data_IF_379792510117
#
_entry.id   IF_379792510117
#
_cell.length_a   1.000
_cell.length_b   1.000
_cell.length_c   1.000
_cell.angle_alpha   90.00
_cell.angle_beta   90.00
_cell.angle_gamma   90.00
#
_symmetry.space_group_name_H-M   'P 1'
#
loop_
_entity.id
_entity.type
_entity.pdbx_description
1 polymer ?
#
# COMPACT_ATOMS: atom_id res chain seq x y z
N UNK A 1 -15.91 -11.04 6.56
CA UNK A 1 -16.80 -9.71 7.11
C UNK A 1 -18.01 -9.52 7.15
N UNK A 2 -18.57 -10.44 6.49
CA UNK A 2 -20.01 -10.25 6.15
C UNK A 2 -20.59 -11.88 6.73
N UNK A 3 -19.64 -12.94 6.74
CA UNK A 3 -19.64 -13.77 7.34
C UNK A 3 -19.56 -13.68 9.00
N UNK A 4 -19.07 -12.43 9.43
CA UNK A 4 -19.08 -12.50 11.13
C UNK A 4 -20.00 -11.73 11.18
N UNK A 5 -20.15 -10.49 10.65
CA UNK A 5 -21.04 -9.24 10.93
C UNK A 5 -22.40 -9.36 10.32
N UNK A 6 -22.84 -9.76 9.19
CA UNK A 6 -24.15 -9.99 8.91
C UNK A 6 -23.92 -9.52 7.58
N UNK A 7 -25.04 -9.84 6.12
CA UNK A 7 -25.32 -9.54 5.31
C UNK A 7 -25.78 -7.88 5.06
N UNK A 8 -24.93 -7.35 3.99
CA UNK A 8 -25.66 -6.07 3.75
C UNK A 8 -25.94 -5.09 4.56
N UNK A 9 -24.52 -4.79 5.60
CA UNK A 9 -24.79 -3.77 6.54
C UNK A 9 -24.40 -2.53 5.66
N UNK A 10 -23.54 -2.73 4.62
CA UNK A 10 -23.19 -1.17 3.99
C UNK A 10 -22.09 -0.93 4.96
N UNK A 11 -21.06 -1.91 5.22
CA UNK A 11 -19.65 -1.86 5.98
C UNK A 11 -18.43 -1.35 4.76
N UNK A 12 -18.73 -1.85 3.86
CA UNK A 12 -17.76 -1.15 2.73
C UNK A 12 -18.09 -0.66 1.19
N UNK A 13 -17.44 0.39 1.15
CA UNK A 13 -17.58 1.24 -0.21
C UNK A 13 -16.66 0.69 -1.24
N UNK A 14 -17.40 0.66 -2.43
CA UNK A 14 -16.62 -0.38 -3.93
C UNK A 14 -16.74 0.16 -4.69
N UNK A 15 -15.52 0.04 -6.03
CA UNK A 15 -15.98 0.61 -7.58
C UNK A 15 -15.40 1.76 -7.59
N UNK A 16 -15.73 2.44 -9.20
CA UNK A 16 -14.97 4.03 -9.77
C UNK A 16 -15.97 4.78 -8.41
N UNK A 17 -14.92 5.34 -7.76
CA UNK A 17 -15.46 5.67 -6.05
C UNK A 17 -14.65 7.19 -6.15
N UNK A 18 -15.53 8.20 -6.32
CA UNK A 18 -15.54 9.51 -6.02
C UNK A 18 -14.94 9.55 -4.51
N UNK A 19 -15.66 8.32 -3.63
CA UNK A 19 -15.63 7.52 -2.31
C UNK A 19 -14.31 7.21 -1.96
N UNK A 20 -13.67 7.06 -2.83
CA UNK A 20 -12.37 6.11 -2.49
C UNK A 20 -10.97 7.72 -2.29
N UNK A 21 -11.20 8.70 -2.73
CA UNK A 21 -10.39 9.96 -3.14
C UNK A 21 -9.51 9.85 -1.88
N UNK A 22 -9.75 9.74 -0.90
CA UNK A 22 -8.98 9.38 0.49
C UNK A 22 -7.97 8.83 0.63
N UNK A 23 -8.08 7.41 -0.12
CA UNK A 23 -7.44 6.38 0.00
C UNK A 23 -6.20 6.48 -1.40
N UNK A 24 -6.60 7.39 -2.26
CA UNK A 24 -5.99 7.58 -3.68
C UNK A 24 -4.62 8.63 -3.37
N UNK A 25 -5.35 9.54 -2.65
CA UNK A 25 -4.43 10.74 -1.89
C UNK A 25 -3.33 9.84 -0.97
N UNK A 26 -3.52 9.35 0.09
CA UNK A 26 -2.71 8.49 0.39
C UNK A 26 -2.08 7.63 -0.30
N UNK A 27 -2.09 6.86 -1.49
CA UNK A 27 -1.20 6.12 -2.03
C UNK A 27 -0.07 7.20 -3.12
N UNK A 28 -0.55 8.13 -3.17
CA UNK A 28 0.06 9.54 -3.93
C UNK A 28 1.20 10.12 -2.42
N UNK A 29 1.01 10.52 -1.51
CA UNK A 29 2.03 10.37 -0.57
C UNK A 29 2.59 9.54 -0.09
N UNK A 30 2.48 7.97 -0.33
CA UNK A 30 3.47 6.99 -0.26
C UNK A 30 3.97 6.73 -1.26
N UNK A 31 3.65 7.16 -2.59
CA UNK A 31 4.60 7.23 -3.78
C UNK A 31 5.14 8.02 -3.58
N UNK A 32 5.16 9.37 -3.53
CA UNK A 32 5.95 10.65 -3.17
C UNK A 32 7.12 10.07 -2.41
N UNK A 33 6.67 9.49 -1.12
CA UNK A 33 7.72 9.38 0.06
C UNK A 33 8.49 8.36 -0.06
N UNK A 34 8.03 7.37 -0.46
CA UNK A 34 8.93 5.96 -0.73
C UNK A 34 9.07 5.21 -2.36
N UNK A 35 7.60 5.29 -2.83
CA UNK A 35 7.98 4.12 -3.81
C UNK A 35 8.65 4.54 -5.04
N UNK A 36 8.50 5.98 -5.32
CA UNK A 36 9.45 6.77 -6.10
C UNK A 36 10.53 6.26 -6.10
N UNK A 37 11.31 6.28 -4.87
CA UNK A 37 12.95 6.22 -4.98
C UNK A 37 13.27 4.94 -4.90
N UNK A 38 12.40 3.73 -4.42
CA UNK A 38 12.83 2.30 -4.73
C UNK A 38 12.54 1.83 -6.37
N UNK A 39 11.39 2.21 -6.48
CA UNK A 39 11.38 2.44 -8.29
C UNK A 39 12.35 2.90 -8.80
N UNK A 40 12.75 3.88 -8.94
CA UNK A 40 14.36 4.79 -9.38
C UNK A 40 15.68 3.63 -9.24
N UNK A 41 15.59 2.92 -7.80
CA UNK A 41 16.68 2.31 -7.59
C UNK A 41 16.60 0.69 -8.76
N UNK A 42 15.76 0.10 -8.55
CA UNK A 42 15.48 -1.01 -9.15
C UNK A 42 15.34 -0.65 -10.98
N UNK A 43 14.92 0.33 -11.25
CA UNK A 43 14.90 0.86 -12.55
C UNK A 43 16.55 1.02 -13.04
N UNK A 44 17.43 1.30 -12.07
CA UNK A 44 18.96 1.71 -12.07
C UNK A 44 19.41 0.33 -12.35
N UNK A 45 19.25 -0.52 -10.99
CA UNK A 45 19.52 -1.94 -10.81
C UNK A 45 19.51 -2.78 -12.75
N UNK A 46 18.23 -2.74 -13.15
CA UNK A 46 17.52 -3.56 -14.68
C UNK A 46 18.74 -2.45 -15.81
N UNK A 47 18.75 -0.96 -15.48
CA UNK A 47 19.28 -0.56 -16.97
C UNK A 47 21.05 -1.13 -16.85
N UNK A 48 21.15 -0.43 -15.67
CA UNK A 48 22.71 -0.18 -15.43
C UNK A 48 23.94 -1.63 -15.18
N UNK A 49 22.76 -2.25 -14.08
CA UNK A 49 23.65 -3.82 -13.54
C UNK A 49 22.96 -5.01 -13.81
N UNK A 50 22.21 -5.12 -14.76
CA UNK A 50 21.99 -6.69 -15.22
C UNK A 50 21.18 -6.97 -14.01
N UNK A 51 20.01 -6.43 -13.41
CA UNK A 51 18.96 -7.02 -12.86
C UNK A 51 17.90 -7.34 -14.02
N UNK A 52 17.70 -8.23 -14.11
CA UNK A 52 16.82 -9.66 -15.28
C UNK A 52 15.48 -9.07 -14.45
N UNK A 53 14.33 -8.71 -14.73
CA UNK A 53 13.20 -8.91 -14.51
C UNK A 53 12.15 -10.34 -14.78
N UNK A 54 12.76 -10.99 -15.53
CA UNK A 54 12.39 -12.08 -15.57
C UNK A 54 12.74 -13.40 -15.36
N UNK A 55 13.95 -13.35 -14.60
CA UNK A 55 14.72 -14.37 -13.80
C UNK A 55 14.22 -14.49 -12.80
N UNK A 56 13.28 -15.29 -11.84
CA UNK A 56 12.59 -15.56 -10.51
C UNK A 56 13.53 -15.23 -9.28
N UNK A 57 15.13 -15.45 -9.62
CA UNK A 57 16.19 -15.62 -8.89
C UNK A 57 16.59 -14.30 -8.40
N UNK A 58 16.81 -13.15 -9.08
CA UNK A 58 16.96 -11.74 -9.41
C UNK A 58 16.01 -11.15 -8.53
N UNK A 59 14.57 -11.45 -8.75
CA UNK A 59 13.62 -11.13 -8.08
C UNK A 59 13.86 -11.58 -6.46
N UNK A 60 13.98 -12.77 -6.18
CA UNK A 60 13.95 -13.25 -5.19
C UNK A 60 14.88 -12.64 -4.57
N UNK A 61 15.89 -12.47 -5.20
CA UNK A 61 17.50 -11.58 -4.26
C UNK A 61 17.16 -10.52 -3.81
N UNK A 62 16.51 -9.55 -4.87
CA UNK A 62 15.86 -8.44 -4.34
C UNK A 62 14.88 -8.56 -3.08
N UNK A 63 14.00 -9.68 -3.14
CA UNK A 63 12.56 -9.36 -1.92
C UNK A 63 13.71 -10.01 -0.66
N UNK A 64 14.78 -10.68 -0.68
CA UNK A 64 15.59 -11.04 0.36
C UNK A 64 16.64 -9.87 1.12
N UNK A 65 16.72 -9.03 -0.54
CA UNK A 65 17.89 -7.89 0.37
C UNK A 65 16.98 -6.51 0.82
N UNK A 66 16.05 -6.53 0.63
CA UNK A 66 15.40 -4.83 0.25
C UNK A 66 14.04 -5.02 0.88
N UNK A 67 12.95 -6.31 1.04
CA UNK A 67 11.96 -6.05 1.39
C UNK A 67 11.84 -6.10 3.28
N UNK A 68 12.53 -5.96 3.80
CA UNK A 68 12.52 -5.71 5.78
C UNK A 68 12.74 -4.37 5.55
N UNK A 69 13.64 -3.79 4.44
CA UNK A 69 13.69 -2.47 4.63
C UNK A 69 12.13 -2.09 4.08
N UNK A 70 12.10 -1.57 3.01
CA UNK A 70 10.84 -1.10 2.42
C UNK A 70 9.74 -1.51 3.56
N UNK A 71 9.90 -2.38 4.31
CA UNK A 71 8.27 -2.71 5.05
C UNK A 71 8.47 -1.98 6.62
N UNK A 72 9.94 -1.73 6.97
CA UNK A 72 10.36 -1.20 8.08
C UNK A 72 9.83 0.56 7.60
N UNK A 73 10.29 0.93 6.79
CA UNK A 73 10.45 2.43 6.11
C UNK A 73 8.41 2.75 6.02
N UNK A 74 7.89 1.50 5.21
CA UNK A 74 6.48 1.65 5.20
C UNK A 74 5.99 1.64 6.91
N UNK A 75 6.28 0.96 7.74
CA UNK A 75 5.78 0.62 9.36
C UNK A 75 6.34 2.27 10.06
N UNK A 76 7.30 2.71 9.59
CA UNK A 76 8.05 4.27 9.98
C UNK A 76 6.74 5.47 9.29
N UNK A 77 6.55 5.08 7.93
CA UNK A 77 5.85 6.18 7.24
C UNK A 77 4.46 6.10 7.94
N UNK A 78 3.68 4.54 8.11
CA UNK A 78 2.62 4.40 8.95
C UNK A 78 1.92 5.14 10.34
N UNK A 79 3.60 5.21 11.21
CA UNK A 79 3.48 5.91 12.14
C UNK A 79 3.32 7.61 12.23
N UNK A 80 4.06 7.38 11.60
CA UNK A 80 4.37 9.39 11.44
C UNK A 80 3.05 9.72 11.00
N UNK A 81 2.07 9.00 9.46
CA UNK A 81 1.26 9.88 9.22
C UNK A 81 -0.39 9.30 9.76
N UNK A 82 0.23 8.56 11.22
CA UNK A 82 -1.17 8.63 12.03
C UNK A 82 -0.71 9.74 13.07
N UNK A 83 0.63 9.90 13.28
CA UNK A 83 0.72 10.78 14.29
C UNK A 83 0.89 12.65 13.78
N UNK A 84 0.46 12.49 12.32
CA UNK A 84 0.75 14.19 11.58
C UNK A 84 -0.56 14.56 11.62
N UNK A 85 -0.54 16.45 11.80
CA UNK A 85 -1.57 16.89 12.18
C UNK A 85 -2.19 17.16 11.01
N UNK A 86 -3.51 17.21 10.76
CA UNK A 86 -4.18 17.59 9.82
C UNK A 86 -5.05 18.89 9.95
N UNK A 87 -5.09 20.20 8.71
CA UNK A 87 -5.60 21.16 9.22
C UNK A 87 -7.04 20.36 8.74
N UNK A 88 -8.39 20.86 9.92
CA UNK A 88 -9.72 20.65 9.87
C UNK A 88 -10.09 21.73 9.94
N UNK A 89 -10.52 22.04 8.79
CA UNK A 89 -11.59 23.56 8.39
C UNK A 89 -12.61 23.50 9.51
N UNK A 90 -13.07 24.57 10.13
CA UNK A 90 -13.68 25.03 11.61
C UNK A 90 -13.59 24.58 12.59
N UNK A 91 -12.03 23.01 13.03
CA UNK A 91 -11.83 22.61 14.20
C UNK A 91 -10.75 22.70 14.26
N UNK A 92 -10.40 22.25 15.81
CA UNK A 92 -8.65 22.47 16.29
C UNK A 92 -7.99 21.15 14.83
N UNK A 93 -6.50 21.69 14.86
CA UNK A 93 -5.88 20.68 14.09
C UNK A 93 -5.83 19.81 14.94
N UNK A 94 -5.81 18.22 14.06
CA UNK A 94 -5.91 16.91 15.06
C UNK A 94 -4.76 15.93 13.86
N UNK A 95 -4.02 14.71 14.58
CA UNK A 95 -3.30 13.64 14.05
C UNK A 95 -4.74 12.74 13.65
N UNK A 96 -4.55 11.78 12.61
CA UNK A 96 -5.58 10.94 12.57
C UNK A 96 -5.63 9.84 13.79
N UNK A 97 -4.86 9.66 14.23
CA UNK A 97 -4.50 8.87 15.84
C UNK A 97 -5.64 9.61 16.74
N UNK A 98 -5.58 10.74 17.10
CA UNK A 98 -6.44 11.90 17.82
C UNK A 98 -8.00 11.85 17.06
N UNK A 99 -8.13 12.30 15.97
CA UNK A 99 -9.16 11.88 15.82
C UNK A 99 -9.99 10.55 15.95
N UNK A 100 -9.21 9.15 15.50
CA UNK A 100 -10.09 8.11 15.62
C UNK A 100 -9.89 7.59 17.21
N UNK A 101 -8.86 8.00 17.97
CA UNK A 101 -10.09 8.05 19.22
C UNK A 101 -10.99 8.92 19.81
N UNK A 102 -10.82 10.64 19.74
CA UNK A 102 -12.06 10.87 20.19
C UNK A 102 -13.13 10.92 19.35
N UNK A 103 -13.35 10.62 18.22
CA UNK A 103 -14.46 10.56 17.58
C UNK A 103 -15.11 9.01 18.11
N UNK A 104 -14.41 7.84 18.42
CA UNK A 104 -14.85 7.03 19.28
C UNK A 104 -15.80 7.26 20.49
N UNK A 105 -15.19 8.35 21.28
CA UNK A 105 -15.62 8.52 22.71
C UNK A 105 -16.46 9.21 22.53
N UNK A 106 -16.66 10.34 21.38
CA UNK A 106 -17.96 11.69 21.51
C UNK A 106 -18.74 10.67 20.67
N UNK A 107 -19.02 9.66 19.46
CA UNK A 107 -20.04 9.19 18.49
C UNK A 107 -20.03 7.79 18.93
N UNK A 108 -19.41 6.84 19.59
CA UNK A 108 -19.97 6.26 20.44
C UNK A 108 -18.49 4.82 19.25
N UNK A 109 -18.69 3.90 19.89
CA UNK A 109 -17.61 2.86 19.49
C UNK A 109 -18.03 2.64 17.74
N UNK A 110 -16.78 2.70 16.94
CA UNK A 110 -16.91 2.09 15.56
C UNK A 110 -17.57 0.21 15.60
N UNK A 111 -18.38 0.68 14.21
CA UNK A 111 -19.36 -1.03 14.38
C UNK A 111 -20.24 -1.12 15.02
N UNK A 112 -20.90 -0.37 15.78
CA UNK A 112 -21.88 -0.47 16.91
C UNK A 112 -22.97 0.14 15.87
N UNK A 113 -24.27 -0.27 15.95
CA UNK A 113 -25.29 0.90 14.93
C UNK A 113 -25.12 2.33 15.80
N UNK A 114 -25.47 3.23 14.62
CA UNK A 114 -25.36 4.55 14.72
C UNK A 114 -26.97 5.14 15.67
N UNK A 115 -27.16 5.93 16.29
CA UNK A 115 -28.24 6.38 17.53
C UNK A 115 -29.17 6.46 16.44
N UNK A 116 -30.45 6.23 16.33
CA UNK A 116 -31.87 6.44 15.27
C UNK A 116 -31.63 8.03 15.21
N UNK A 117 -31.24 8.79 15.72
CA UNK A 117 -31.44 10.75 15.68
C UNK A 117 -30.08 10.73 14.75
N UNK A 118 -28.92 9.76 14.80
CA UNK A 118 -27.68 10.18 13.72
C UNK A 118 -27.98 9.25 12.32
N UNK A 119 -29.03 8.88 11.82
CA UNK A 119 -29.47 8.15 10.76
C UNK A 119 -29.50 9.47 9.34
N UNK A 120 -28.46 9.41 8.47
CA UNK A 120 -28.42 10.50 7.20
C UNK A 120 -29.61 9.72 6.48
N UNK A 121 -29.81 10.55 5.69
CA UNK A 121 -30.82 10.45 4.80
C UNK A 121 -30.26 9.77 3.38
N UNK A 122 -31.12 9.33 2.89
CA UNK A 122 -31.13 8.27 1.40
C UNK A 122 -29.64 9.42 0.41
N UNK A 123 -30.13 10.39 0.68
CA UNK A 123 -29.32 11.81 -0.54
C UNK A 123 -27.95 12.03 0.62
N UNK A 124 -28.07 12.36 2.14
CA UNK A 124 -26.65 12.59 2.38
C UNK A 124 -25.55 11.39 2.58
N UNK A 125 -26.34 10.36 2.35
CA UNK A 125 -25.21 8.68 2.95
C UNK A 125 -24.76 8.64 1.65
N UNK A 126 -25.51 9.34 0.24
CA UNK A 126 -24.70 9.14 -0.83
C UNK A 126 -23.57 9.49 -1.06
N UNK A 127 -23.78 11.23 -0.95
CA UNK A 127 -22.50 11.87 -0.74
C UNK A 127 -21.34 11.87 0.60
N UNK A 128 -21.86 11.06 1.90
CA UNK A 128 -20.73 10.95 2.65
C UNK A 128 -19.63 10.41 2.38
N UNK A 129 -18.60 10.97 2.70
CA UNK A 129 -17.24 10.52 2.53
C UNK A 129 -16.53 11.26 1.32
N UNK A 130 -17.45 11.81 0.58
CA UNK A 130 -16.87 11.96 -0.65
C UNK A 130 -15.88 13.51 -0.81
N UNK A 131 -14.74 13.42 -0.99
CA UNK A 131 -13.90 14.26 -0.82
C UNK A 131 -14.12 15.46 -2.34
N UNK A 132 -15.05 16.32 -2.65
CA UNK A 132 -15.10 17.30 -3.68
C UNK A 132 -14.34 18.33 -3.98
N UNK A 133 -13.01 18.37 -3.02
CA UNK A 133 -11.72 19.10 -3.62
C UNK A 133 -11.01 18.12 -4.50
N UNK A 134 -10.53 17.05 -3.82
CA UNK A 134 -9.87 15.89 -4.56
C UNK A 134 -10.65 15.48 -5.78
N UNK A 135 -11.79 15.52 -5.88
CA UNK A 135 -12.43 15.70 -7.50
C UNK A 135 -12.09 16.31 -8.57
N UNK A 136 -11.76 17.66 -7.92
CA UNK A 136 -11.33 18.76 -8.66
C UNK A 136 -9.85 19.15 -8.93
N UNK A 137 -9.06 18.02 -8.52
CA UNK A 137 -7.79 18.12 -8.70
C UNK A 137 -7.29 16.79 -9.70
N UNK A 138 -6.68 17.54 -10.40
CA UNK A 138 -6.40 16.93 -12.04
C UNK A 138 -5.33 15.83 -11.69
N UNK A 139 -4.20 16.35 -11.45
CA UNK A 139 -3.35 15.17 -11.36
C UNK A 139 -3.32 13.85 -10.22
N UNK A 140 -4.57 14.17 -9.39
CA UNK A 140 -5.42 12.38 -8.43
C UNK A 140 -6.29 11.63 -9.33
N UNK A 141 -7.04 12.73 -10.04
CA UNK A 141 -7.78 12.10 -11.27
C UNK A 141 -6.73 11.67 -12.43
N UNK A 142 -6.01 12.03 -12.74
CA UNK A 142 -4.97 11.48 -13.69
C UNK A 142 -4.20 10.32 -13.40
N UNK A 143 -3.56 10.41 -11.81
CA UNK A 143 -3.08 8.97 -11.21
C UNK A 143 -4.10 7.96 -11.09
N UNK A 144 -5.52 8.11 -10.56
CA UNK A 144 -6.93 7.37 -10.19
C UNK A 144 -7.24 6.78 -11.68
N UNK A 145 -7.22 7.15 -12.84
CA UNK A 145 -7.25 6.79 -14.47
C UNK A 145 -6.10 5.83 -14.89
N UNK A 146 -4.70 5.85 -14.56
CA UNK A 146 -3.92 5.53 -14.92
C UNK A 146 -3.54 4.04 -14.20
N UNK A 147 -4.13 4.28 -12.60
CA UNK A 147 -3.95 3.05 -11.74
C UNK A 147 -5.02 1.71 -12.22
N UNK A 148 -6.23 2.54 -12.61
CA UNK A 148 -7.83 1.64 -12.70
C UNK A 148 -7.79 1.95 -14.06
N UNK A 149 -7.34 1.12 -14.74
CA UNK A 149 -7.56 1.37 -16.16
C UNK A 149 -8.34 0.36 -16.61
N UNK A 150 -9.24 -0.51 -15.51
CA UNK A 150 -11.13 -0.94 -16.39
C UNK A 150 -11.85 -0.04 -15.76
N UNK A 151 -12.72 0.05 -16.18
CA UNK A 151 -14.21 0.81 -16.05
C UNK A 151 -14.65 -0.67 -15.24
N UNK A 152 -14.81 -0.15 -13.67
CA UNK A 152 -15.10 -0.43 -12.61
C UNK A 152 -16.30 0.24 -12.54
N UNK A 153 -17.69 0.00 -12.37
CA UNK A 153 -19.12 0.57 -12.24
C UNK A 153 -19.03 1.82 -10.81
N UNK A 154 -19.51 2.36 -10.72
CA UNK A 154 -19.99 3.17 -9.68
C UNK A 154 -20.87 2.83 -8.77
N UNK A 155 -20.59 2.64 -7.42
CA UNK A 155 -21.61 2.14 -6.15
C UNK A 155 -22.25 3.29 -6.03
N UNK A 156 -23.34 2.88 -5.15
CA UNK A 156 -24.16 3.90 -4.57
C UNK A 156 -24.17 3.01 -2.77
N UNK A 157 -24.43 4.26 -1.66
CA UNK A 157 -25.09 3.70 -0.60
C UNK A 157 -25.95 3.34 -0.27
N UNK A 158 -26.69 4.00 -1.60
CA UNK A 158 -28.26 3.37 -1.86
C UNK A 158 -28.43 2.13 -2.35
N UNK A 159 -29.13 1.13 -1.76
CA UNK A 159 -29.31 -0.45 -2.41
C UNK A 159 -28.52 -1.27 -1.70
N UNK A 160 -28.04 -0.77 -1.07
CA UNK A 160 -26.88 -1.96 0.26
C UNK A 160 -26.19 -2.94 -1.01
N UNK A 161 -25.56 -2.87 -1.70
CA UNK A 161 -25.44 -3.86 -3.02
C UNK A 161 -24.10 -4.13 -2.44
N UNK A 162 -23.96 -5.70 -1.69
CA UNK A 162 -22.59 -6.44 -1.45
C UNK A 162 -21.31 -5.79 -2.23
N UNK A 163 -20.18 -6.37 -1.87
CA UNK A 163 -19.13 -6.42 -3.07
C UNK A 163 -19.26 -7.02 -4.13
N UNK A 164 -18.67 -6.84 -5.31
CA UNK A 164 -19.07 -6.87 -6.29
C UNK A 164 -18.30 -9.02 -6.23
N UNK A 165 -19.05 -9.75 -6.75
CA UNK A 165 -18.89 -11.24 -7.15
C UNK A 165 -16.61 -11.21 -6.99
N UNK A 166 -16.49 -11.98 -6.10
CA UNK A 166 -15.10 -11.80 -5.92
C UNK A 166 -14.19 -11.76 -7.77
N UNK A 167 -15.16 -12.41 -8.27
CA UNK A 167 -14.36 -12.46 -9.98
C UNK A 167 -13.89 -10.85 -10.38
N UNK A 168 -14.87 -9.74 -9.64
CA UNK A 168 -14.57 -8.50 -10.40
C UNK A 168 -13.86 -8.23 -9.45
N UNK A 169 -13.31 -8.46 -8.39
CA UNK A 169 -12.27 -7.62 -7.78
C UNK A 169 -11.17 -7.85 -8.19
N UNK A 170 -10.47 -6.57 -7.90
CA UNK A 170 -9.11 -6.32 -9.00
C UNK A 170 -7.99 -6.81 -7.02
N UNK A 171 -8.03 -7.72 -7.81
CA UNK A 171 -7.09 -8.92 -7.13
C UNK A 171 -5.16 -8.81 -7.41
N UNK A 172 -4.03 -8.27 -6.72
CA UNK A 172 -3.22 -8.53 -7.20
C UNK A 172 -2.64 -9.43 -6.09
N UNK A 173 -2.48 -10.56 -7.14
CA UNK A 173 -1.80 -12.14 -6.16
C UNK A 173 0.20 -11.59 -6.31
N UNK A 174 0.00 -11.45 -4.96
CA UNK A 174 1.65 -11.41 -4.87
C UNK A 174 2.23 -13.35 -4.52
N UNK A 175 2.48 -13.68 -5.17
CA UNK A 175 3.33 -14.86 -5.05
C UNK A 175 4.50 -14.71 -4.09
N UNK A 176 4.55 -15.44 -2.53
CA UNK A 176 5.73 -15.29 -2.01
C UNK A 176 6.63 -15.79 -3.34
N UNK A 177 7.93 -15.34 -3.21
CA UNK A 177 9.66 -15.38 -4.04
C UNK A 177 9.70 -16.94 -3.84
N UNK A 178 10.06 -17.85 -4.89
CA UNK A 178 9.97 -19.09 -4.58
C UNK A 178 11.44 -19.18 -4.07
N UNK A 179 12.12 -19.92 -2.81
CA UNK A 179 12.84 -19.98 -2.19
C UNK A 179 14.00 -20.60 -3.56
N UNK A 180 15.11 -20.36 -3.62
CA UNK A 180 16.24 -20.33 -4.71
C UNK A 180 17.22 -20.79 -3.98
N UNK A 181 17.18 -20.71 -2.32
CA UNK A 181 18.59 -21.36 -1.95
C UNK A 181 17.92 -22.41 -1.07
N UNK A 182 19.00 -23.23 -1.01
CA UNK A 182 19.18 -24.60 0.15
C UNK A 182 19.16 -24.41 1.92
N UNK A 183 18.42 -24.97 2.60
CA UNK A 183 18.63 -24.51 4.22
C UNK A 183 19.91 -24.45 4.70
N UNK A 184 20.32 -23.11 4.93
CA UNK A 184 21.33 -22.10 5.01
C UNK A 184 22.41 -21.70 4.53
N UNK A 185 22.34 -21.81 3.42
CA UNK A 185 22.57 -21.03 2.07
C UNK A 185 22.46 -19.35 2.36
N UNK A 186 20.75 -19.21 2.76
CA UNK A 186 20.42 -17.73 2.91
C UNK A 186 21.13 -17.50 3.87
N UNK A 187 21.42 -18.08 5.03
CA UNK A 187 22.38 -17.75 6.11
C UNK A 187 23.57 -17.18 5.84
N UNK A 188 24.70 -18.15 4.72
CA UNK A 188 25.77 -17.39 4.44
C UNK A 188 25.30 -16.55 3.32
N UNK A 189 24.57 -16.53 2.47
CA UNK A 189 24.74 -14.81 1.74
C UNK A 189 24.11 -13.64 2.40
N UNK A 190 23.64 -13.91 3.77
CA UNK A 190 23.04 -12.59 4.80
C UNK A 190 24.35 -12.27 5.44
N UNK A 191 25.20 -13.27 5.83
CA UNK A 191 26.35 -12.91 6.64
C UNK A 191 27.24 -12.57 5.49
N UNK A 192 27.61 -12.98 4.45
CA UNK A 192 28.14 -11.94 3.49
C UNK A 192 28.12 -10.66 3.29
N UNK A 193 26.81 -10.55 3.67
CA UNK A 193 26.50 -8.94 2.70
C UNK A 193 25.89 -8.27 3.85
N UNK A 194 25.93 -8.49 5.48
CA UNK A 194 24.76 -7.92 6.68
C UNK A 194 25.78 -7.00 7.10
N UNK A 195 27.24 -6.62 6.43
CA UNK A 195 28.06 -5.56 6.70
C UNK A 195 27.46 -4.14 6.09
N UNK A 196 26.97 -4.06 5.19
CA UNK A 196 26.36 -3.27 3.80
C UNK A 196 25.06 -2.75 4.31
N UNK A 197 24.29 -3.91 4.99
CA UNK A 197 22.80 -3.52 5.50
C UNK A 197 22.49 -2.41 5.77
N UNK A 198 23.36 -1.62 6.42
CA UNK A 198 23.45 -0.54 7.38
C UNK A 198 23.70 0.97 6.80
N UNK A 199 23.88 1.22 5.72
CA UNK A 199 24.07 2.27 4.80
C UNK A 199 23.35 2.38 3.93
N UNK A 200 23.00 3.86 4.67
CA UNK A 200 21.79 4.21 3.87
C UNK A 200 22.26 5.75 2.85
N UNK A 201 22.88 5.25 1.70
CA UNK A 201 23.23 5.82 0.40
C UNK A 201 22.86 5.29 -1.11
N UNK A 202 22.46 5.61 -2.12
CA UNK A 202 22.00 4.71 -3.35
C UNK A 202 23.21 4.05 -4.10
N UNK A 203 24.58 4.74 -3.77
CA UNK A 203 25.65 3.71 -4.18
C UNK A 203 25.71 2.41 -3.15
N UNK A 204 25.10 1.99 -2.29
CA UNK A 204 25.01 0.94 -1.51
C UNK A 204 23.71 0.11 -1.76
N UNK A 205 22.93 0.42 -2.23
CA UNK A 205 21.61 -0.62 -3.25
C UNK A 205 22.57 -0.91 -3.83
N UNK A 206 23.26 -0.40 -4.47
CA UNK A 206 24.06 -1.46 -5.79
C UNK A 206 24.70 -2.22 -5.53
N UNK A 207 25.82 -1.46 -3.99
CA UNK A 207 26.77 -2.39 -3.54
C UNK A 207 26.59 -3.19 -3.25
N UNK A 208 25.38 -3.76 -2.02
CA UNK A 208 24.82 -4.62 -1.64
C UNK A 208 24.18 -5.76 -2.77
N UNK A 209 23.49 -5.30 -3.40
CA UNK A 209 22.50 -6.37 -4.96
C UNK A 209 24.16 -7.06 -5.47
N UNK A 210 24.88 -6.16 -5.51
CA UNK A 210 26.15 -6.68 -6.59
C UNK A 210 26.86 -7.74 -5.74
N UNK A 211 27.54 -7.38 -4.77
CA UNK A 211 27.93 -8.24 -3.86
C UNK A 211 26.63 -9.48 -3.68
N UNK A 212 25.70 -9.16 -3.04
CA UNK A 212 24.67 -10.92 -3.01
C UNK A 212 24.68 -11.52 -4.11
N UNK A 213 24.53 -10.89 -5.13
CA UNK A 213 24.73 -11.27 -6.89
C UNK A 213 25.79 -12.65 -6.74
N UNK A 214 27.18 -11.88 -6.78
CA UNK A 214 28.17 -12.28 -6.96
C UNK A 214 28.42 -13.72 -5.89
N UNK A 215 28.12 -13.43 -4.87
CA UNK A 215 28.01 -14.41 -3.93
C UNK A 215 26.95 -15.56 -4.22
N UNK A 216 25.60 -15.53 -4.72
CA UNK A 216 24.29 -16.24 -5.10
C UNK A 216 25.30 -17.37 -6.13
N UNK A 217 25.71 -16.41 -7.30
CA UNK A 217 26.23 -17.26 -8.28
C UNK A 217 27.21 -18.00 -8.39
N UNK A 218 27.86 -17.97 -7.08
CA UNK A 218 29.14 -18.41 -6.72
C UNK A 218 28.70 -20.03 -5.97
N UNK A 219 27.63 -19.96 -5.56
CA UNK A 219 26.73 -21.35 -4.82
C UNK A 219 25.98 -21.81 -6.25
N UNK A 220 25.24 -20.81 -7.11
CA UNK A 220 24.31 -21.32 -7.85
C UNK A 220 24.35 -20.94 -9.28
N UNK A 221 25.28 -21.36 -10.09
CA UNK A 221 25.63 -20.43 -11.38
C UNK A 221 24.58 -20.60 -12.14
N UNK A 222 24.14 -21.45 -12.22
CA UNK A 222 22.78 -21.93 -13.15
C UNK A 222 21.32 -21.51 -13.32
N UNK A 223 21.24 -20.41 -11.84
CA UNK A 223 20.19 -20.05 -11.64
C UNK A 223 20.18 -18.44 -11.71
N UNK A 224 21.61 -17.70 -10.93
CA UNK A 224 21.32 -16.29 -10.91
C UNK A 224 22.65 -15.62 -11.92
#
# INVERSE_FOLDING_TARGET
METHRGVRRGSYIWGRSVHNVRIERLWVDITVQLGATWAERFTILELRHGLDINNHAHIWLLHFLFLATINSQLAFFAQSWNQHRIQIRGGPNRSPADMFVFDMLVHGVRGNQLPEDEVLDEEELEVYGIDWAGLRDESLLTSQRTNNPNSEGATSWVGRVGPPPLSDLSSVVVEPPVDVLEEGEDVELFNAVVHLLGTAQDEECILLRTTALAHARRIHPDIF
#
